data_IF_745829429974
#
_entry.id   IF_745829429974
#
_cell.length_a   1.000
_cell.length_b   1.000
_cell.length_c   1.000
_cell.angle_alpha   90.00
_cell.angle_beta   90.00
_cell.angle_gamma   90.00
#
_symmetry.space_group_name_H-M   'P 1'
#
loop_
_entity.id
_entity.type
_entity.pdbx_description
1 polymer ?
#
# COMPACT_ATOMS: atom_id res chain seq x y z
N UNK A 1 -27.57 17.73 -4.71
CA UNK A 1 -27.53 16.35 -4.21
C UNK A 1 -26.46 16.46 -3.51
N UNK A 2 -26.34 15.87 -2.26
CA UNK A 2 -25.06 15.38 -1.33
C UNK A 2 -24.65 14.22 -2.22
N UNK A 3 -23.12 13.98 -2.27
CA UNK A 3 -22.24 12.64 -2.94
C UNK A 3 -22.19 12.18 -1.58
N UNK A 4 -22.17 11.23 -1.64
CA UNK A 4 -22.50 10.19 -0.38
C UNK A 4 -21.28 9.10 0.06
N UNK A 5 -20.35 9.02 0.70
CA UNK A 5 -19.44 7.98 0.93
C UNK A 5 -19.74 6.84 0.05
N UNK A 6 -18.14 6.55 -0.35
CA UNK A 6 -18.16 5.55 -1.08
C UNK A 6 -18.86 3.86 -0.32
N UNK A 7 -19.53 3.22 -1.33
CA UNK A 7 -19.74 1.81 -0.08
C UNK A 7 -19.66 0.80 -1.32
N UNK A 8 -18.61 -0.30 -1.71
CA UNK A 8 -18.93 -1.42 -2.52
C UNK A 8 -19.35 -3.10 -1.95
N UNK A 9 -19.95 -2.20 -0.51
CA UNK A 9 -20.66 -3.53 0.39
C UNK A 9 -22.30 -3.58 -0.27
N UNK A 10 -22.81 -4.68 -0.84
CA UNK A 10 -24.22 -4.84 -1.17
C UNK A 10 -24.67 -5.91 -0.42
N UNK A 11 -25.83 -6.07 -1.49
CA UNK A 11 -26.75 -7.51 -1.43
C UNK A 11 -25.87 -9.42 -1.32
N UNK A 12 -24.60 -9.22 -1.86
CA UNK A 12 -23.98 -10.20 -1.85
C UNK A 12 -23.00 -10.63 -0.79
N UNK A 13 -22.38 -9.40 0.00
CA UNK A 13 -21.94 -9.81 0.99
C UNK A 13 -22.57 -9.45 2.14
N UNK A 14 -23.73 -9.09 1.74
CA UNK A 14 -24.51 -9.45 3.31
C UNK A 14 -24.88 -11.03 3.20
N UNK A 15 -25.64 -11.23 1.79
CA UNK A 15 -25.96 -12.74 2.41
C UNK A 15 -24.86 -13.84 2.56
N UNK A 16 -23.37 -12.97 1.98
CA UNK A 16 -22.31 -14.18 2.60
C UNK A 16 -21.84 -14.18 4.08
N UNK A 17 -22.08 -12.85 4.68
CA UNK A 17 -21.75 -12.91 5.75
C UNK A 17 -22.71 -13.64 6.87
N UNK A 18 -23.85 -13.47 6.35
CA UNK A 18 -25.59 -14.41 7.06
C UNK A 18 -25.13 -15.29 7.00
N UNK A 19 -24.91 -16.20 6.08
CA UNK A 19 -24.24 -17.77 5.79
C UNK A 19 -23.13 -18.27 6.77
N UNK A 20 -21.89 -17.20 7.30
CA UNK A 20 -21.03 -17.55 8.28
C UNK A 20 -21.36 -17.22 9.62
N UNK A 21 -22.52 -16.45 9.66
CA UNK A 21 -22.82 -16.59 11.12
C UNK A 21 -23.74 -17.25 11.61
N UNK A 22 -24.72 -17.73 10.77
CA UNK A 22 -25.62 -19.04 10.72
C UNK A 22 -24.96 -20.48 10.99
N UNK A 23 -23.90 -20.30 10.20
CA UNK A 23 -23.11 -21.69 10.79
C UNK A 23 -22.52 -21.84 12.02
N UNK A 24 -22.71 -20.25 13.02
CA UNK A 24 -21.80 -20.75 14.10
C UNK A 24 -20.42 -20.77 14.40
N UNK A 25 -19.55 -20.79 12.96
CA UNK A 25 -18.20 -21.15 12.31
C UNK A 25 -17.59 -19.39 12.38
N UNK A 26 -17.05 -18.94 13.28
CA UNK A 26 -16.58 -17.29 13.05
C UNK A 26 -14.87 -17.36 13.00
N UNK A 27 -14.34 -18.35 12.99
CA UNK A 27 -13.23 -18.82 13.00
C UNK A 27 -12.89 -20.33 12.78
N UNK A 28 -12.00 -21.19 12.43
CA UNK A 28 -11.57 -22.53 12.48
C UNK A 28 -10.12 -22.55 12.06
N UNK A 29 -9.17 -21.64 12.73
CA UNK A 29 -7.87 -21.70 12.99
C UNK A 29 -7.28 -22.31 13.77
N UNK A 30 -6.36 -23.49 14.08
CA UNK A 30 -5.49 -24.14 14.54
C UNK A 30 -3.91 -23.87 15.14
N UNK A 31 -3.30 -23.43 15.73
CA UNK A 31 -1.93 -23.50 15.84
C UNK A 31 -1.30 -24.68 15.54
N UNK A 32 -1.74 -25.87 15.68
CA UNK A 32 -0.94 -27.55 15.62
C UNK A 32 -0.83 -27.32 13.73
N UNK A 33 -0.13 -28.27 13.39
CA UNK A 33 -0.35 -28.82 11.90
C UNK A 33 -1.35 -29.66 11.74
N UNK A 34 -2.45 -29.26 10.76
CA UNK A 34 -3.55 -30.05 10.42
C UNK A 34 -3.99 -28.71 8.87
N UNK A 35 -5.43 -29.62 9.04
CA UNK A 35 -6.01 -28.75 7.91
C UNK A 35 -6.62 -27.53 8.46
N UNK A 36 -6.78 -27.55 9.49
CA UNK A 36 -7.44 -25.96 10.15
C UNK A 36 -6.07 -24.68 10.33
N UNK A 37 -5.17 -25.47 10.51
CA UNK A 37 -4.00 -24.88 10.40
C UNK A 37 -3.43 -23.52 9.45
N UNK A 38 -4.44 -23.28 8.39
CA UNK A 38 -4.61 -22.76 6.92
C UNK A 38 -5.92 -21.74 7.22
N UNK A 39 -6.65 -22.21 8.25
CA UNK A 39 -7.88 -21.37 8.86
C UNK A 39 -9.14 -22.33 7.87
N UNK A 40 -10.37 -21.88 8.08
CA UNK A 40 -11.64 -22.46 7.84
C UNK A 40 -11.96 -22.26 6.29
N UNK A 41 -12.95 -22.60 6.26
CA UNK A 41 -13.90 -22.92 4.90
C UNK A 41 -13.93 -21.79 4.04
N UNK A 42 -14.13 -20.06 4.37
CA UNK A 42 -14.43 -19.55 3.56
C UNK A 42 -12.77 -18.53 3.43
N UNK A 43 -12.00 -18.78 4.63
CA UNK A 43 -10.70 -17.90 4.52
C UNK A 43 -9.70 -18.57 3.50
N UNK A 44 -9.98 -19.94 3.40
CA UNK A 44 -9.73 -21.02 2.13
C UNK A 44 -10.12 -20.75 0.97
N UNK A 45 -11.06 -20.39 0.63
CA UNK A 45 -11.88 -20.42 -0.35
C UNK A 45 -11.54 -18.87 -0.71
N UNK A 46 -11.29 -18.08 -0.19
CA UNK A 46 -11.00 -16.62 -0.29
C UNK A 46 -9.21 -16.53 -0.87
N UNK A 47 -8.48 -17.23 -0.28
CA UNK A 47 -7.22 -17.23 -0.64
C UNK A 47 -7.00 -17.81 -1.97
N UNK A 48 -7.52 -19.34 -2.39
CA UNK A 48 -8.19 -19.59 -3.49
C UNK A 48 -8.23 -18.64 -4.90
N UNK A 49 -9.46 -18.06 -4.48
CA UNK A 49 -10.25 -17.11 -5.40
C UNK A 49 -8.79 -16.30 -5.52
N UNK A 50 -8.08 -15.34 -4.63
CA UNK A 50 -7.05 -14.42 -4.85
C UNK A 50 -6.22 -15.07 -5.64
N UNK A 51 -5.55 -16.14 -5.21
CA UNK A 51 -4.59 -16.79 -5.76
C UNK A 51 -5.15 -17.14 -7.37
N UNK A 52 -5.77 -17.42 -7.85
CA UNK A 52 -6.60 -17.97 -9.10
C UNK A 52 -6.21 -16.46 -9.69
N UNK A 53 -7.47 -15.56 -9.26
CA UNK A 53 -7.41 -13.92 -9.90
C UNK A 53 -6.12 -13.32 -9.95
N UNK A 54 -5.13 -13.21 -8.95
CA UNK A 54 -3.87 -12.79 -9.81
C UNK A 54 -2.82 -13.40 -10.28
N UNK A 55 -3.37 -15.09 -10.48
CA UNK A 55 -2.38 -15.67 -10.76
C UNK A 55 -0.58 -16.03 -10.20
N UNK A 56 -1.44 -15.98 -9.26
CA UNK A 56 -0.02 -16.57 -8.22
C UNK A 56 -0.23 -17.69 -7.66
N UNK A 57 1.56 -18.46 -7.25
CA UNK A 57 1.28 -19.57 -5.99
C UNK A 57 0.52 -19.80 -5.05
N UNK A 58 0.72 -18.64 -4.13
CA UNK A 58 0.24 -18.78 -2.71
C UNK A 58 -0.14 -17.21 -2.59
N UNK A 59 -1.27 -17.80 -2.13
CA UNK A 59 -2.11 -16.40 -1.65
C UNK A 59 -2.22 -16.70 0.31
N UNK A 60 -2.36 -15.80 1.22
CA UNK A 60 -2.36 -15.71 2.46
C UNK A 60 -2.89 -14.56 3.54
N UNK A 61 -4.29 -14.99 3.66
CA UNK A 61 -5.08 -13.67 4.45
C UNK A 61 -4.47 -13.36 6.14
N UNK A 62 -4.81 -12.31 6.26
CA UNK A 62 -3.95 -11.50 7.37
C UNK A 62 -4.99 -10.60 7.78
N UNK A 63 -4.94 -10.11 9.22
CA UNK A 63 -6.38 -9.22 9.74
C UNK A 63 -6.34 -7.73 9.22
N UNK A 64 -5.15 -7.39 8.70
CA UNK A 64 -4.33 -6.42 8.26
C UNK A 64 -3.39 -6.30 7.45
N UNK A 65 -3.17 -5.43 6.07
CA UNK A 65 -1.61 -5.26 5.47
C UNK A 65 -1.34 -4.77 6.03
N UNK A 66 -1.15 -4.06 7.12
CA UNK A 66 0.31 -3.95 8.41
C UNK A 66 1.04 -5.35 9.22
N UNK A 67 -0.14 -6.19 9.21
CA UNK A 67 0.27 -7.37 9.35
C UNK A 67 0.91 -8.43 8.46
N UNK A 68 0.47 -8.10 7.14
CA UNK A 68 0.91 -8.78 6.07
C UNK A 68 2.41 -8.80 5.93
N UNK A 69 2.52 -6.87 6.19
CA UNK A 69 4.28 -6.29 5.81
C UNK A 69 4.52 -7.04 6.98
N UNK A 70 4.16 -7.05 8.68
CA UNK A 70 4.67 -8.03 9.58
C UNK A 70 5.26 -9.08 8.93
N UNK A 71 4.19 -10.23 8.48
CA UNK A 71 4.59 -11.75 8.07
C UNK A 71 6.15 -11.59 6.86
N UNK A 72 5.66 -10.60 6.16
CA UNK A 72 6.36 -10.72 5.20
C UNK A 72 7.93 -10.08 5.15
N UNK A 73 8.20 -9.22 5.79
CA UNK A 73 9.19 -9.06 6.34
C UNK A 73 10.15 -10.10 7.74
N UNK A 74 9.05 -10.66 7.95
CA UNK A 74 9.98 -11.75 9.35
C UNK A 74 10.09 -13.15 8.30
N UNK A 75 9.41 -13.02 6.97
CA UNK A 75 9.52 -14.32 6.22
C UNK A 75 10.73 -14.08 5.76
N UNK A 76 11.73 -13.11 5.38
CA UNK A 76 12.74 -13.13 4.64
C UNK A 76 14.12 -13.53 6.16
N UNK A 77 13.70 -13.89 7.33
CA UNK A 77 14.61 -14.26 8.33
C UNK A 77 15.35 -13.03 8.58
N UNK A 78 14.70 -11.86 8.93
CA UNK A 78 15.70 -10.63 8.91
C UNK A 78 16.22 -10.65 10.92
N UNK A 79 18.04 -10.47 10.66
CA UNK A 79 18.82 -9.96 11.73
C UNK A 79 18.46 -8.96 12.38
N UNK A 80 18.51 -8.72 13.70
CA UNK A 80 18.57 -6.99 14.26
C UNK A 80 19.79 -6.16 13.41
N UNK A 81 19.41 -4.97 13.40
CA UNK A 81 20.41 -4.36 12.76
C UNK A 81 20.59 -4.19 11.22
N UNK A 82 19.50 -5.09 10.52
CA UNK A 82 19.41 -5.34 8.96
C UNK A 82 18.87 -4.42 7.95
N UNK A 83 18.94 -4.02 7.28
CA UNK A 83 18.69 -3.06 6.79
C UNK A 83 17.29 -2.45 5.83
N UNK A 84 16.68 -2.38 5.66
CA UNK A 84 15.22 -2.33 4.64
C UNK A 84 14.88 -0.81 4.54
N UNK A 85 14.92 -0.42 2.60
CA UNK A 85 14.90 0.43 2.24
C UNK A 85 13.60 0.31 1.99
N UNK A 86 12.94 2.05 2.33
CA UNK A 86 11.56 2.29 2.32
C UNK A 86 11.21 3.71 1.88
N UNK A 87 10.25 4.15 1.15
CA UNK A 87 9.41 5.81 0.55
C UNK A 87 9.68 6.15 2.12
N UNK A 88 10.10 7.42 2.19
CA UNK A 88 9.48 8.42 3.32
C UNK A 88 7.91 8.92 2.84
N UNK A 89 7.10 8.67 1.29
CA UNK A 89 6.08 9.57 0.90
C UNK A 89 5.39 7.99 0.73
N UNK A 90 4.41 7.61 2.15
CA UNK A 90 3.75 6.65 2.12
C UNK A 90 2.66 6.29 3.81
N UNK A 91 1.91 5.09 4.07
CA UNK A 91 1.61 5.17 5.49
C UNK A 91 3.11 4.45 6.13
N UNK A 92 2.80 4.95 7.78
CA UNK A 92 3.89 4.35 8.38
C UNK A 92 3.70 2.89 8.45
N UNK A 93 2.87 2.56 8.39
CA UNK A 93 2.78 0.74 8.84
C UNK A 93 4.38 0.32 8.07
N UNK A 94 4.98 0.76 6.51
CA UNK A 94 6.01 0.22 5.71
C UNK A 94 6.91 0.54 6.63
N UNK A 95 7.09 1.44 7.45
CA UNK A 95 8.77 1.60 8.36
C UNK A 95 8.52 0.93 9.79
N UNK A 96 7.33 1.21 10.19
CA UNK A 96 7.08 0.41 11.69
C UNK A 96 7.13 -1.28 11.59
N UNK A 97 6.58 -1.32 10.19
CA UNK A 97 6.88 -3.19 10.28
C UNK A 97 8.29 -3.55 10.02
N UNK A 98 9.01 -2.77 9.49
CA UNK A 98 10.64 -3.03 9.47
C UNK A 98 11.44 -2.89 10.88
N UNK A 99 10.96 -1.70 11.92
CA UNK A 99 11.11 -1.90 13.35
C UNK A 99 11.06 -2.91 14.16
N UNK A 100 9.24 -3.39 13.86
CA UNK A 100 8.82 -4.52 14.54
C UNK A 100 9.76 -5.87 14.34
N UNK A 101 10.62 -5.99 13.83
CA UNK A 101 11.88 -7.03 13.52
C UNK A 101 13.14 -6.50 13.78
N UNK A 102 13.20 -5.54 14.35
CA UNK A 102 14.45 -4.90 14.50
C UNK A 102 15.24 -4.45 13.57
N UNK A 103 14.37 -4.10 12.57
CA UNK A 103 15.54 -4.03 11.11
C UNK A 103 15.39 -2.10 11.09
N UNK A 104 16.47 -1.49 10.47
CA UNK A 104 16.31 -0.47 10.11
C UNK A 104 15.90 0.14 9.24
N UNK A 105 15.09 1.30 9.24
CA UNK A 105 14.40 1.45 8.09
C UNK A 105 15.09 2.57 7.23
N UNK A 106 16.09 2.21 6.16
CA UNK A 106 16.15 3.59 5.26
C UNK A 106 15.65 4.29 4.69
N UNK A 107 15.31 5.97 4.30
CA UNK A 107 15.06 6.34 3.99
C UNK A 107 15.22 6.66 2.44
N UNK A 108 14.38 6.27 1.14
CA UNK A 108 14.64 6.70 -0.13
C UNK A 108 13.92 7.89 -0.50
N UNK A 109 13.93 8.85 -1.27
CA UNK A 109 13.65 9.89 -1.58
C UNK A 109 12.89 9.88 -2.71
N UNK A 110 11.82 10.48 -3.47
CA UNK A 110 10.88 9.87 -4.39
C UNK A 110 10.72 10.80 -6.02
N UNK A 111 10.71 9.95 -6.70
CA UNK A 111 10.63 10.95 -8.18
C UNK A 111 9.28 12.20 -7.61
N UNK A 112 8.95 13.38 -8.10
CA UNK A 112 7.79 14.69 -8.24
C UNK A 112 6.57 13.97 -9.17
N UNK A 113 6.78 13.32 -10.09
CA UNK A 113 6.13 13.46 -11.32
C UNK A 113 5.60 12.34 -11.15
N UNK A 114 6.02 10.68 -10.87
CA UNK A 114 5.05 9.56 -10.92
C UNK A 114 5.12 9.05 -9.17
N UNK A 115 5.45 9.86 -8.03
CA UNK A 115 5.61 9.77 -6.70
C UNK A 115 5.86 8.37 -5.95
N UNK A 116 6.44 7.51 -6.89
CA UNK A 116 7.65 5.76 -6.77
C UNK A 116 8.92 6.52 -6.46
N UNK A 117 9.59 5.91 -6.28
CA UNK A 117 11.16 5.92 -5.75
C UNK A 117 11.85 6.64 -7.25
N UNK A 118 12.97 7.66 -6.67
CA UNK A 118 13.98 8.05 -7.48
C UNK A 118 14.72 7.18 -7.39
N UNK A 119 15.12 6.12 -8.78
CA UNK A 119 16.04 5.52 -8.69
C UNK A 119 17.53 5.65 -8.41
N UNK A 120 17.92 7.33 -8.52
CA UNK A 120 19.37 6.98 -8.61
C UNK A 120 19.37 7.56 -7.20
N UNK A 121 18.56 7.98 -6.25
CA UNK A 121 18.77 8.19 -5.13
C UNK A 121 18.53 6.83 -4.15
N UNK A 122 17.46 5.73 -4.63
CA UNK A 122 17.35 4.36 -4.01
C UNK A 122 18.79 3.80 -4.34
N UNK A 123 19.30 3.77 -5.59
CA UNK A 123 20.76 3.38 -5.68
C UNK A 123 21.75 3.86 -4.87
N UNK A 124 21.92 4.83 -3.94
CA UNK A 124 22.89 5.44 -3.33
C UNK A 124 22.48 4.76 -1.72
N UNK A 125 21.49 5.10 -1.13
CA UNK A 125 20.59 4.09 -0.40
C UNK A 125 21.16 2.63 -0.12
N UNK A 126 21.60 2.27 -1.29
CA UNK A 126 21.72 0.30 -0.77
C UNK A 126 23.48 0.17 -0.13
N UNK A 127 23.38 -0.19 0.71
CA UNK A 127 24.52 -0.94 1.58
C UNK A 127 24.59 -2.38 1.60
N UNK A 128 25.75 -2.73 2.16
CA UNK A 128 26.01 -4.36 2.68
C UNK A 128 25.35 -4.73 3.47
N UNK A 129 24.38 -4.42 4.44
CA UNK A 129 23.21 -4.26 5.25
C UNK A 129 21.89 -4.61 4.67
N UNK A 130 21.53 -3.58 3.29
CA UNK A 130 20.95 -4.00 2.99
C UNK A 130 20.20 -5.38 2.85
N UNK A 131 19.09 -5.88 2.88
CA UNK A 131 18.34 -7.17 2.92
C UNK A 131 17.17 -7.07 2.01
N UNK A 132 16.11 -5.87 1.70
CA UNK A 132 15.67 -5.63 1.50
C UNK A 132 14.80 -4.07 1.16
N UNK A 133 13.98 -4.30 -0.27
CA UNK A 133 13.72 -3.24 -0.76
C UNK A 133 12.00 -3.44 -1.01
N UNK A 134 11.30 -2.16 -0.01
CA UNK A 134 9.70 -1.90 0.25
C UNK A 134 9.07 -1.06 -0.88
N UNK A 135 9.01 -1.85 -1.95
CA UNK A 135 8.43 -1.21 -3.08
C UNK A 135 7.11 -0.78 -2.72
N UNK A 136 6.68 0.46 -2.93
CA UNK A 136 5.37 1.14 -2.25
C UNK A 136 4.72 1.59 -3.89
N UNK A 137 3.99 1.05 -4.32
CA UNK A 137 2.59 0.92 -5.08
C UNK A 137 1.65 2.33 -5.25
N UNK A 138 2.45 3.88 -4.27
CA UNK A 138 1.90 4.63 -4.19
C UNK A 138 0.48 4.86 -5.26
N UNK A 139 -0.30 5.33 -5.00
CA UNK A 139 -1.84 6.31 -5.09
C UNK A 139 -2.23 5.36 -6.26
N UNK A 140 -2.08 4.03 -6.81
CA UNK A 140 -2.36 3.54 -7.62
C UNK A 140 -1.66 3.02 -8.82
N UNK A 141 -0.01 3.46 -9.04
CA UNK A 141 0.73 2.78 -10.04
C UNK A 141 1.56 2.07 -9.44
N UNK A 142 2.00 1.45 -9.68
CA UNK A 142 3.45 0.05 -10.11
C UNK A 142 4.68 0.79 -9.99
N UNK A 143 5.75 0.84 -8.85
CA UNK A 143 6.86 0.93 -8.60
C UNK A 143 7.85 0.14 -10.14
N UNK A 144 8.80 0.38 -10.42
CA UNK A 144 9.43 0.45 -11.77
C UNK A 144 10.29 -0.82 -11.36
N UNK A 145 9.29 -1.73 -11.34
CA UNK A 145 10.15 -2.85 -10.79
C UNK A 145 11.23 -3.82 -11.17
N UNK A 146 11.33 -3.47 -12.81
CA UNK A 146 12.10 -3.95 -13.41
C UNK A 146 13.77 -3.49 -13.02
N UNK A 147 13.32 -2.08 -13.00
CA UNK A 147 14.73 -1.31 -13.08
C UNK A 147 15.33 -1.54 -11.38
N UNK A 148 14.80 -1.84 -10.55
CA UNK A 148 15.26 -2.07 -9.03
C UNK A 148 15.57 -3.04 -9.39
N UNK A 149 14.90 -4.60 -9.95
CA UNK A 149 15.97 -5.49 -10.17
C UNK A 149 16.69 -5.01 -10.29
N UNK A 150 17.35 -4.50 -11.46
CA UNK A 150 18.46 -4.79 -12.57
C UNK A 150 19.63 -2.99 -11.13
N UNK A 151 18.66 -2.83 -10.28
CA UNK A 151 20.43 -1.99 -9.33
C UNK A 151 20.48 -2.96 -8.34
N UNK A 152 19.65 -4.46 -8.30
CA UNK A 152 19.80 -4.90 -6.83
C UNK A 152 20.44 -6.42 -7.71
N UNK A 153 20.96 -6.47 -8.69
CA UNK A 153 21.53 -7.84 -9.73
C UNK A 153 22.67 -8.15 -8.78
N UNK A 154 23.19 -9.43 -9.01
CA UNK A 154 23.35 -10.27 -8.08
C UNK A 154 23.99 -9.66 -7.24
N UNK A 155 23.09 -9.01 -6.52
CA UNK A 155 22.99 -9.11 -4.51
C UNK A 155 21.60 -9.65 -3.89
N UNK A 156 21.94 -10.67 -2.80
CA UNK A 156 20.71 -11.09 -1.92
C UNK A 156 19.57 -9.88 -1.40
N UNK A 157 19.66 -8.96 -2.29
CA UNK A 157 18.30 -8.01 -1.94
C UNK A 157 17.35 -8.06 -2.22
N UNK A 158 15.93 -8.61 -1.54
CA UNK A 158 14.61 -9.04 -1.70
C UNK A 158 14.11 -7.67 -1.85
N UNK A 159 12.54 -7.99 -2.75
CA UNK A 159 11.68 -7.16 -3.18
C UNK A 159 10.00 -7.39 -2.39
N UNK A 160 9.77 -6.90 -1.47
CA UNK A 160 8.51 -6.58 -0.93
C UNK A 160 7.91 -5.24 -1.25
N UNK A 161 6.93 -5.82 -2.64
CA UNK A 161 5.76 -4.88 -2.88
C UNK A 161 3.86 -4.35 -1.87
N UNK A 162 4.60 -3.23 -1.69
CA UNK A 162 3.20 -2.75 -0.49
C UNK A 162 2.20 -2.51 -2.01
N UNK A 163 1.38 -3.09 -2.43
CA UNK A 163 0.43 -2.73 -2.98
C UNK A 163 -1.27 -2.70 -2.88
N UNK A 164 -1.19 -1.79 -1.28
CA UNK A 164 -2.47 -1.49 -0.71
C UNK A 164 -2.95 -0.42 -1.24
N UNK A 165 -2.65 0.26 -1.65
CA UNK A 165 -2.98 1.75 -2.98
C UNK A 165 -3.23 1.03 -4.12
N UNK A 166 -2.90 -0.05 -5.02
CA UNK A 166 -2.96 0.16 -6.27
C UNK A 166 -3.36 -1.58 -6.49
N UNK A 167 -4.10 -2.13 -5.57
CA UNK A 167 -4.93 -3.04 -6.31
C UNK A 167 -5.70 -3.26 -7.59
N UNK A 168 -5.34 -4.76 -8.56
CA UNK A 168 -6.06 -4.27 -10.06
C UNK A 168 -4.86 -3.53 -10.38
N UNK A 169 -4.08 -2.95 -10.38
CA UNK A 169 -2.86 -2.03 -11.29
C UNK A 169 -1.84 -2.86 -12.03
N UNK A 170 -1.57 -2.86 -13.11
CA UNK A 170 -0.68 -3.41 -13.86
C UNK A 170 0.47 -3.14 -14.32
N UNK A 171 1.88 -3.84 -14.63
CA UNK A 171 3.15 -3.26 -14.92
C UNK A 171 2.91 -4.53 -15.85
N UNK A 172 3.17 -4.24 -17.25
CA UNK A 172 3.57 -5.15 -18.61
C UNK A 172 2.58 -5.74 -18.20
N UNK A 173 1.89 -5.53 -18.36
CA UNK A 173 0.53 -6.49 -18.43
C UNK A 173 0.20 -7.53 -17.16
N UNK A 174 1.32 -7.80 -16.21
CA UNK A 174 0.71 -8.45 -15.07
C UNK A 174 0.41 -7.58 -14.09
N UNK A 175 0.12 -8.43 -12.97
CA UNK A 175 -0.77 -7.60 -11.74
C UNK A 175 0.15 -7.05 -11.09
N UNK A 176 0.39 -5.50 -10.27
CA UNK A 176 0.84 -5.36 -9.23
C UNK A 176 0.55 -6.10 -7.80
N UNK A 177 2.13 -5.99 -7.48
CA UNK A 177 1.91 -7.12 -6.01
C UNK A 177 2.53 -8.43 -5.92
N UNK A 178 2.40 -9.11 -7.53
CA UNK A 178 3.02 -10.36 -8.24
C UNK A 178 4.20 -10.35 -8.87
N UNK A 179 5.28 -9.27 -8.48
CA UNK A 179 5.96 -9.42 -9.72
C UNK A 179 7.26 -9.21 -9.15
N UNK A 180 7.49 -9.75 -7.52
CA UNK A 180 8.45 -8.96 -6.53
C UNK A 180 8.21 -10.91 -6.29
N UNK A 181 9.36 -10.81 -4.43
CA UNK A 181 9.41 -12.04 -4.01
C UNK A 181 8.18 -12.25 -3.05
N UNK A 182 8.02 -10.99 -2.65
CA UNK A 182 6.61 -11.52 -1.79
C UNK A 182 6.00 -9.27 -2.22
N UNK A 183 4.39 -10.23 -1.87
CA UNK A 183 3.65 -8.71 -2.39
C UNK A 183 2.10 -8.21 -1.41
N UNK A 184 1.05 -7.69 -1.52
CA UNK A 184 0.30 -7.71 -1.59
C UNK A 184 -1.01 -6.33 -1.65
N UNK A 185 -1.69 -6.99 -0.59
CA UNK A 185 -2.80 -6.07 -0.67
C UNK A 185 -3.73 -5.71 0.61
N UNK A 186 -4.06 -4.28 1.04
CA UNK A 186 -5.24 -4.30 1.59
C UNK A 186 -6.87 -4.35 1.50
N UNK A 187 -7.30 -4.87 2.51
CA UNK A 187 -8.77 -4.38 2.35
C UNK A 187 -9.24 -4.21 3.46
N UNK A 188 -8.98 -2.50 4.22
CA UNK A 188 -9.10 -1.32 4.95
C UNK A 188 -10.40 -1.00 4.07
N UNK A 189 -11.16 -0.72 5.15
CA UNK A 189 -12.81 -0.14 4.61
C UNK A 189 -12.69 1.12 2.94
N UNK A 190 -11.53 1.79 3.21
CA UNK A 190 -11.38 3.12 2.58
C UNK A 190 -10.52 2.34 1.13
N UNK A 191 -10.11 1.05 0.90
CA UNK A 191 -9.38 0.81 -0.21
C UNK A 191 -10.57 0.34 -1.47
N UNK A 192 -10.48 0.34 -2.81
CA UNK A 192 -10.99 -0.16 -4.28
C UNK A 192 -12.15 -1.08 -3.47
N UNK A 193 -11.55 -1.80 -2.95
CA UNK A 193 -12.81 -3.09 -2.59
C UNK A 193 -12.08 -3.46 -0.69
N UNK A 194 -12.78 -4.18 0.23
CA UNK A 194 -12.88 -3.84 1.18
C UNK A 194 -13.60 -4.94 1.69
N UNK A 195 -13.21 -5.51 3.47
CA UNK A 195 -14.02 -6.44 4.41
C UNK A 195 -14.06 -5.86 5.07
N UNK A 196 -13.86 -4.35 6.04
CA UNK A 196 -13.67 -3.63 6.72
C UNK A 196 -12.09 -3.65 7.07
N UNK A 197 -11.66 -4.74 7.66
CA UNK A 197 -10.35 -4.40 7.77
C UNK A 197 -10.12 -6.18 7.02
N UNK A 198 -8.46 -6.56 6.75
CA UNK A 198 -7.88 -7.31 6.49
C UNK A 198 -6.69 -7.48 5.19
N UNK A 199 -6.18 -8.10 5.20
CA UNK A 199 -5.42 -7.82 4.16
C UNK A 199 -4.78 -9.17 3.23
N UNK A 200 -4.29 -9.20 2.43
CA UNK A 200 -3.56 -10.61 1.14
C UNK A 200 -2.03 -10.43 1.06
N UNK A 201 -1.49 -11.59 1.57
CA UNK A 201 0.14 -11.61 1.32
C UNK A 201 -0.10 -12.77 -0.27
N UNK A 202 0.70 -12.26 -1.16
CA UNK A 202 0.96 -12.87 -2.42
C UNK A 202 2.23 -13.17 -2.42
N UNK A 203 2.34 -14.70 -3.26
CA UNK A 203 4.12 -14.99 -3.47
C UNK A 203 4.37 -16.14 -4.25
N UNK A 204 5.23 -16.03 -4.89
CA UNK A 204 5.64 -17.94 -5.82
C UNK A 204 6.59 -18.31 -5.52
N UNK A 205 6.97 -18.21 -4.21
CA UNK A 205 8.08 -18.89 -3.02
C UNK A 205 7.32 -19.83 -1.77
N UNK A 206 7.62 -20.93 -2.19
CA UNK A 206 6.60 -22.05 -1.05
C UNK A 206 7.91 -21.27 0.42
N UNK A 207 8.97 -21.19 0.65
CA UNK A 207 9.46 -21.20 1.94
C UNK A 207 8.90 -19.83 2.43
N UNK A 208 9.04 -18.45 1.72
CA UNK A 208 7.95 -17.75 1.92
C UNK A 208 6.81 -17.67 2.63
N UNK A 209 5.89 -18.00 1.44
CA UNK A 209 4.61 -18.60 2.05
C UNK A 209 4.49 -19.43 3.15
N UNK A 210 5.05 -20.25 3.37
CA UNK A 210 5.33 -21.44 4.94
C UNK A 210 5.65 -20.60 6.07
N UNK A 211 6.75 -19.51 5.76
CA UNK A 211 7.12 -18.83 7.18
C UNK A 211 5.64 -17.84 6.81
N UNK A 212 5.14 -16.96 6.33
CA UNK A 212 4.25 -16.18 6.35
C UNK A 212 3.25 -16.41 7.12
N UNK A 213 2.72 -18.16 6.89
CA UNK A 213 1.88 -18.55 7.64
C UNK A 213 1.81 -18.73 8.93
N UNK A 214 3.07 -19.44 9.44
CA UNK A 214 4.07 -19.59 10.46
C UNK A 214 3.32 -18.50 11.06
N UNK A 215 3.77 -17.32 11.14
CA UNK A 215 4.32 -15.78 11.66
C UNK A 215 2.63 -15.15 11.95
N UNK A 216 1.77 -15.22 11.00
CA UNK A 216 0.34 -15.38 11.16
C UNK A 216 -0.60 -15.64 12.30
N UNK A 217 0.05 -17.46 12.27
CA UNK A 217 -0.56 -18.18 12.96
C UNK A 217 0.26 -18.93 14.41
N UNK A 218 0.78 -17.71 15.24
CA UNK A 218 1.42 -18.13 16.39
C UNK A 218 2.93 -18.45 15.99
N UNK A 219 3.28 -19.24 14.60
CA UNK A 219 4.53 -19.50 14.52
C UNK A 219 4.91 -20.77 15.66
N UNK A 220 4.07 -21.63 16.16
CA UNK A 220 4.18 -22.68 16.77
C UNK A 220 4.89 -23.66 15.93
N UNK A 221 5.65 -24.54 16.76
CA UNK A 221 6.60 -26.01 16.75
C UNK A 221 5.23 -26.55 15.29
N UNK A 222 5.58 -26.73 14.13
CA UNK A 222 5.02 -27.57 13.33
C UNK A 222 5.20 -28.80 12.85
N UNK A 223 5.56 -29.81 13.52
CA UNK A 223 6.10 -31.07 12.85
C UNK A 223 5.63 -31.72 11.48
N UNK A 224 6.61 -31.61 10.49
CA UNK A 224 6.00 -32.31 9.27
C UNK A 224 6.28 -33.60 9.16
N UNK A 225 5.44 -34.72 9.33
CA UNK A 225 5.32 -35.71 9.04
C UNK A 225 6.09 -36.66 8.57
N UNK A 226 6.47 -36.11 6.91
CA UNK A 226 6.98 -36.83 5.78
C UNK A 226 8.48 -36.53 6.54
N UNK A 227 9.35 -35.56 7.47
CA UNK A 227 10.42 -35.17 7.51
C UNK A 227 10.99 -35.15 8.58
N UNK A 228 10.12 -35.38 9.83
CA UNK A 228 10.20 -35.31 11.28
C UNK A 228 11.05 -33.66 11.40
N UNK A 229 10.74 -32.88 10.68
CA UNK A 229 11.34 -31.48 10.75
C UNK A 229 10.00 -30.87 11.78
N UNK A 230 11.24 -29.85 12.62
CA UNK A 230 10.51 -29.31 13.09
C UNK A 230 10.76 -27.87 12.74
N UNK A 231 9.54 -26.63 12.57
CA UNK A 231 9.85 -25.36 12.55
C UNK A 231 8.92 -24.76 13.17
N UNK A 232 9.58 -23.84 13.97
CA UNK A 232 9.18 -22.26 14.98
C UNK A 232 9.60 -21.53 14.61
N UNK A 233 8.90 -20.50 14.80
CA UNK A 233 9.55 -18.96 14.79
C UNK A 233 8.48 -17.90 15.57
N UNK A 234 9.27 -16.56 15.86
CA UNK A 234 8.25 -15.57 16.14
C UNK A 234 6.91 -15.40 15.03
N UNK A 235 6.05 -15.75 16.12
CA UNK A 235 4.82 -15.26 15.75
C UNK A 235 3.39 -14.61 16.26
N UNK A 236 2.30 -14.60 15.38
CA UNK A 236 1.22 -13.72 15.95
C UNK A 236 -0.04 -14.34 15.34
N UNK A 237 -0.98 -13.73 16.33
CA UNK A 237 -2.31 -13.76 15.57
C UNK A 237 -2.83 -13.01 14.89
N UNK A 238 -2.78 -13.04 13.74
CA UNK A 238 -2.94 -12.07 12.40
C UNK A 238 -4.21 -12.74 11.48
N UNK A 239 -4.60 -13.89 12.30
CA UNK A 239 -5.78 -14.07 11.68
C UNK A 239 -6.50 -13.74 10.84
N UNK A 240 -7.65 -13.50 9.65
CA UNK A 240 -8.36 -13.09 9.08
C UNK A 240 -9.94 -14.33 9.91
N UNK A 241 -11.06 -13.57 10.08
CA UNK A 241 -11.85 -14.28 10.23
C UNK A 241 -12.74 -14.72 9.03
N UNK A 242 -13.66 -16.00 9.45
CA UNK A 242 -14.60 -16.17 8.21
C UNK A 242 -15.50 -15.47 7.59
N UNK A 243 -16.28 -14.09 8.12
CA UNK A 243 -16.92 -13.13 7.79
C UNK A 243 -16.00 -12.76 6.87
N UNK A 244 -15.15 -11.77 7.59
CA UNK A 244 -14.20 -10.61 6.26
C UNK A 244 -13.86 -11.75 5.10
N UNK A 245 -13.50 -13.00 5.58
CA UNK A 245 -13.15 -13.96 4.31
C UNK A 245 -14.16 -14.02 3.23
N UNK A 246 -15.54 -14.35 3.53
CA UNK A 246 -16.66 -14.33 2.98
C UNK A 246 -17.10 -13.13 2.52
N UNK A 247 -16.96 -12.21 2.62
CA UNK A 247 -17.19 -10.75 2.30
C UNK A 247 -16.05 -10.52 1.24
N UNK A 248 -15.12 -10.82 1.29
CA UNK A 248 -13.69 -10.75 0.59
C UNK A 248 -14.16 -11.64 -0.94
N UNK A 249 -14.19 -12.60 -0.45
CA UNK A 249 -15.27 -13.35 -1.74
C UNK A 249 -15.63 -12.78 -2.60
N UNK A 250 -16.93 -11.93 -2.41
CA UNK A 250 -17.60 -11.30 -3.40
C UNK A 250 -16.74 -9.98 -3.73
N UNK A 251 -16.32 -9.44 -2.78
CA UNK A 251 -15.80 -8.17 -3.26
C UNK A 251 -14.57 -7.91 -4.07
N UNK A 252 -13.70 -9.17 -4.40
CA UNK A 252 -13.02 -9.65 -5.41
C UNK A 252 -13.62 -9.52 -6.47
N UNK A 253 -14.58 -10.20 -7.07
CA UNK A 253 -15.49 -10.57 -7.67
C UNK A 253 -15.83 -9.11 -8.61
N UNK A 254 -15.77 -7.87 -7.82
CA UNK A 254 -16.31 -6.60 -8.29
C UNK A 254 -15.01 -6.16 -8.70
N UNK A 255 -14.27 -6.13 -8.43
CA UNK A 255 -12.55 -5.87 -8.52
C UNK A 255 -12.26 -5.27 -10.03
N UNK A 256 -12.49 -5.64 -11.38
CA UNK A 256 -12.17 -5.34 -12.49
C UNK A 256 -13.17 -3.96 -13.09
N UNK A 257 -14.72 -4.13 -12.58
CA UNK A 257 -15.51 -3.10 -12.65
C UNK A 257 -15.15 -1.86 -11.68
N UNK A 258 -14.77 -1.92 -10.36
CA UNK A 258 -14.80 -0.95 -10.07
C UNK A 258 -13.45 0.02 -10.41
N UNK A 259 -12.26 -0.46 -10.51
CA UNK A 259 -11.11 -0.13 -11.03
C UNK A 259 -11.61 0.09 -12.39
N UNK A 260 -11.93 0.02 -13.55
CA UNK A 260 -12.28 0.48 -14.50
C UNK A 260 -13.28 1.75 -14.09
N UNK A 261 -14.29 1.68 -13.66
CA UNK A 261 -15.09 2.71 -12.70
C UNK A 261 -14.32 4.04 -12.06
N UNK A 262 -12.98 3.39 -11.39
CA UNK A 262 -12.48 4.67 -10.94
C UNK A 262 -11.38 5.53 -12.61
N UNK A 263 -10.62 4.52 -12.85
CA UNK A 263 -9.89 5.33 -14.51
C UNK A 263 -10.52 5.99 -15.06
N UNK A 264 -12.42 5.36 -15.53
CA UNK A 264 -12.87 5.98 -15.79
C UNK A 264 -13.22 8.06 -15.19
N UNK A 265 -13.54 8.03 -13.67
CA UNK A 265 -13.79 9.28 -13.48
C UNK A 265 -12.42 9.54 -13.56
N UNK A 266 -11.54 9.26 -13.29
CA UNK A 266 -9.70 9.98 -12.98
C UNK A 266 -9.36 10.87 -14.09
N UNK A 267 -9.92 9.71 -15.59
CA UNK A 267 -9.45 10.18 -16.91
C UNK A 267 -10.34 11.27 -17.52
N UNK A 268 -11.87 11.46 -17.04
CA UNK A 268 -12.44 12.54 -17.20
C UNK A 268 -12.17 13.85 -16.97
N UNK A 269 -11.59 13.79 -15.39
CA UNK A 269 -11.41 14.87 -14.82
C UNK A 269 -9.54 15.39 -15.21
N UNK A 270 -8.75 14.45 -15.43
CA UNK A 270 -7.62 14.98 -15.80
C UNK A 270 -7.71 15.45 -17.02
N UNK A 271 -8.54 14.60 -18.18
CA UNK A 271 -8.45 15.39 -19.35
C UNK A 271 -8.92 16.63 -19.53
N UNK A 272 -10.15 17.16 -18.81
CA UNK A 272 -11.01 18.23 -18.70
C UNK A 272 -10.12 19.71 -17.92
N UNK A 273 -8.93 19.09 -17.00
CA UNK A 273 -8.32 20.47 -16.35
C UNK A 273 -6.39 20.04 -16.98
N UNK A 274 -6.19 19.44 -18.43
CA UNK A 274 -5.28 19.09 -18.93
C UNK A 274 -3.88 20.68 -19.05
N UNK A 275 -5.07 21.46 -19.48
CA UNK A 275 -4.97 22.80 -20.02
C UNK A 275 -4.33 23.38 -18.91
N UNK A 276 -4.71 23.57 -17.84
CA UNK A 276 -4.79 24.53 -16.78
C UNK A 276 -2.86 24.42 -16.31
N UNK A 277 -2.84 25.69 -16.82
CA UNK A 277 -0.95 26.17 -16.46
C UNK A 277 -0.80 25.83 -15.10
N UNK A 278 0.44 25.30 -14.82
CA UNK A 278 0.68 25.21 -13.71
C UNK A 278 0.19 23.74 -12.66
N UNK A 279 -1.06 23.39 -13.57
CA UNK A 279 -0.97 22.22 -12.71
C UNK A 279 -0.70 20.58 -13.48
N UNK A 280 0.31 20.29 -13.12
CA UNK A 280 0.38 18.80 -12.76
C UNK A 280 -0.33 17.32 -12.58
N UNK A 281 -1.03 16.58 -13.45
CA UNK A 281 -1.01 15.23 -13.18
C UNK A 281 -0.42 14.15 -12.81
N UNK A 282 -0.20 13.01 -12.14
CA UNK A 282 0.07 12.24 -12.13
C UNK A 282 0.74 11.47 -13.42
N UNK A 283 2.07 11.51 -14.01
CA UNK A 283 2.20 10.60 -15.17
C UNK A 283 2.43 8.69 -15.09
N UNK A 284 1.59 8.87 -15.87
CA UNK A 284 1.30 7.37 -15.60
C UNK A 284 2.42 6.42 -16.58
N UNK A 285 3.76 5.92 -15.98
CA UNK A 285 4.86 5.14 -16.76
C UNK A 285 3.94 4.55 -17.81
N UNK A 286 4.99 4.41 -18.96
CA UNK A 286 4.67 3.78 -19.89
C UNK A 286 4.60 1.99 -19.20
N UNK A 287 3.93 0.76 -19.77
CA UNK A 287 3.11 -0.66 -19.49
C UNK A 287 2.71 -0.12 -18.09
N UNK A 288 2.53 0.90 -17.11
CA UNK A 288 2.16 0.72 -16.18
C UNK A 288 0.20 0.99 -16.28
N UNK A 289 -0.73 0.58 -15.63
CA UNK A 289 -1.77 1.08 -15.31
C UNK A 289 -2.28 1.69 -14.03
N UNK A 290 -2.91 2.75 -13.62
CA UNK A 290 -3.02 3.72 -12.83
C UNK A 290 -4.22 3.12 -12.40
N UNK A 291 -4.98 2.66 -10.85
CA UNK A 291 -5.93 2.59 -10.22
C UNK A 291 -6.70 3.70 -10.12
N UNK A 292 -5.88 4.85 -9.41
CA UNK A 292 -6.50 5.86 -9.20
C UNK A 292 -6.87 5.54 -7.37
N UNK A 293 -5.99 5.55 -6.37
CA UNK A 293 -6.16 5.29 -5.27
C UNK A 293 -7.08 6.70 -4.62
N UNK A 294 -6.14 7.43 -4.88
CA UNK A 294 -6.47 9.29 -4.96
C UNK A 294 -6.27 9.58 -6.29
N UNK A 295 -6.68 10.64 -7.12
CA UNK A 295 -6.06 11.65 -8.11
C UNK A 295 -5.03 12.70 -7.26
N UNK A 296 -3.65 12.07 -7.66
CA UNK A 296 -2.53 12.93 -6.99
C UNK A 296 -2.38 14.20 -8.06
N UNK A 297 -1.89 15.49 -7.47
CA UNK A 297 -1.37 16.71 -8.14
C UNK A 297 -0.58 17.03 -7.66
N UNK A 298 -0.03 18.08 -8.73
CA UNK A 298 1.48 18.71 -8.17
C UNK A 298 1.18 20.18 -8.92
N UNK A 299 1.55 20.94 -7.90
CA UNK A 299 1.37 22.62 -8.71
C UNK A 299 2.93 23.13 -8.63
N UNK A 300 2.77 23.89 -9.92
CA UNK A 300 3.99 24.60 -10.26
C UNK A 300 3.81 25.67 -9.85
N UNK A 301 4.48 26.02 -8.42
CA UNK A 301 3.89 27.41 -7.55
C UNK A 301 4.72 28.55 -8.26
N UNK A 302 5.65 28.48 -9.60
CA UNK A 302 5.57 29.89 -10.03
C UNK A 302 5.17 30.74 -10.90
N UNK A 303 3.83 29.64 -11.61
CA UNK A 303 2.88 29.82 -12.01
C UNK A 303 1.70 30.96 -11.53
N UNK A 304 1.24 30.58 -10.03
CA UNK A 304 0.26 31.44 -9.25
C UNK A 304 0.78 32.33 -8.10
N UNK A 305 -0.23 33.13 -8.15
CA UNK A 305 0.08 34.34 -7.39
C UNK A 305 -0.19 33.96 -5.88
N UNK A 306 -0.64 32.90 -5.49
CA UNK A 306 -1.08 32.33 -4.19
C UNK A 306 -0.40 30.98 -4.02
N UNK A 307 -0.06 30.75 -2.76
CA UNK A 307 0.62 29.37 -2.22
C UNK A 307 -0.76 28.27 -2.26
N UNK A 308 -0.13 27.18 -2.66
CA UNK A 308 -1.17 26.08 -2.08
C UNK A 308 -2.27 26.11 -1.12
N UNK A 309 -2.13 26.02 0.21
CA UNK A 309 -3.02 26.67 1.04
C UNK A 309 -4.41 27.13 0.38
N UNK A 310 -3.81 28.55 0.05
CA UNK A 310 -5.28 29.62 -0.41
C UNK A 310 -5.73 29.04 -1.94
N UNK A 311 -4.82 27.99 -2.93
CA UNK A 311 -5.57 26.99 -3.81
C UNK A 311 -6.60 26.38 -3.68
N UNK A 312 -6.38 25.50 -2.47
CA UNK A 312 -7.28 24.28 -2.33
C UNK A 312 -8.19 24.98 -1.44
N UNK A 313 -8.21 26.10 -0.76
CA UNK A 313 -9.01 26.94 -0.02
C UNK A 313 -10.26 27.34 -0.95
N UNK A 314 -10.21 27.98 -2.56
CA UNK A 314 -10.44 28.68 -3.78
C UNK A 314 -11.61 27.50 -3.97
N UNK A 315 -10.62 26.39 -4.24
CA UNK A 315 -11.38 25.40 -4.62
C UNK A 315 -12.23 24.56 -3.64
N UNK A 316 -11.95 24.46 -2.27
CA UNK A 316 -13.33 24.23 -1.30
C UNK A 316 -14.55 24.93 -1.37
N UNK A 317 -13.94 26.48 -1.58
CA UNK A 317 -15.17 27.32 -1.59
C UNK A 317 -15.96 27.05 -2.79
N UNK A 318 -15.81 26.50 -3.92
CA UNK A 318 -16.61 26.00 -5.12
C UNK A 318 -16.98 24.40 -4.73
N UNK A 319 -17.29 24.18 -3.14
CA UNK A 319 -17.61 23.05 -3.12
C UNK A 319 -17.26 21.80 -3.99
N UNK A 320 -15.82 21.71 -4.33
CA UNK A 320 -14.97 20.74 -4.60
C UNK A 320 -14.66 19.40 -3.28
N UNK A 321 -15.51 18.37 -3.34
CA UNK A 321 -15.21 17.52 -2.09
C UNK A 321 -14.03 16.56 -2.37
N UNK A 322 -13.64 15.98 -1.51
CA UNK A 322 -12.36 14.60 -1.45
C UNK A 322 -11.32 15.55 -1.81
N UNK A 323 -10.92 16.96 -1.39
CA UNK A 323 -10.05 17.44 -1.50
C UNK A 323 -8.60 17.77 -0.02
N UNK A 324 -7.63 17.06 -0.30
CA UNK A 324 -6.55 17.14 0.86
C UNK A 324 -5.07 17.38 0.31
N UNK A 325 -4.52 17.67 1.05
CA UNK A 325 -3.08 18.36 0.81
C UNK A 325 -2.05 18.13 1.79
N UNK A 326 -1.05 18.25 0.92
CA UNK A 326 0.49 17.07 1.72
C UNK A 326 -0.01 15.47 1.96
N UNK A 327 1.14 15.17 1.85
CA UNK A 327 1.45 14.08 2.43
C UNK A 327 2.22 13.60 3.69
N UNK A 328 2.42 13.06 4.74
CA UNK A 328 3.00 13.60 6.00
C UNK A 328 4.34 12.54 5.39
N UNK A 329 5.97 13.06 5.71
CA UNK A 329 6.94 12.78 5.43
C UNK A 329 7.05 11.55 6.48
N UNK A 330 7.39 10.30 6.60
CA UNK A 330 7.43 9.31 7.54
C UNK A 330 8.70 9.72 8.48
N UNK A 331 10.16 9.82 7.76
CA UNK A 331 11.30 10.43 8.79
C UNK A 331 11.44 11.33 9.40
N UNK A 332 10.44 12.17 9.15
CA UNK A 332 10.06 13.25 10.38
C UNK A 332 9.18 13.62 11.29
N UNK A 333 8.74 11.76 11.49
CA UNK A 333 7.50 11.68 12.85
C UNK A 333 8.91 11.61 13.71
N UNK A 334 7.92 12.03 15.14
CA UNK A 334 8.64 11.86 16.06
C UNK A 334 9.56 10.48 16.75
N UNK A 335 8.77 9.20 15.96
CA UNK A 335 9.40 8.16 16.06
C UNK A 335 10.79 7.87 15.91
N UNK A 336 11.04 8.45 14.69
CA UNK A 336 12.26 8.57 13.68
C UNK A 336 13.27 9.61 14.24
N UNK A 337 12.37 10.79 14.63
CA UNK A 337 13.61 11.81 14.85
C UNK A 337 14.29 11.59 16.18
N UNK A 338 13.23 11.01 17.33
CA UNK A 338 14.40 10.74 18.01
C UNK A 338 14.73 9.58 18.29
N UNK A 339 14.88 8.59 17.16
CA UNK A 339 14.69 7.47 17.43
C UNK A 339 14.18 6.50 18.79
N UNK A 340 12.99 6.30 19.31
CA UNK A 340 12.30 5.76 20.17
C UNK A 340 11.09 4.64 19.59
N UNK A 341 11.85 3.96 19.19
CA UNK A 341 10.68 2.71 18.94
C UNK A 341 10.67 1.98 19.97
N UNK A 342 11.37 1.37 20.95
CA UNK A 342 11.16 0.27 22.23
C UNK A 342 11.89 1.18 23.08
N UNK A 343 10.98 1.28 24.27
CA UNK A 343 11.79 1.76 25.70
C UNK A 343 11.99 3.06 25.78
N UNK A 344 13.32 3.62 26.64
CA UNK A 344 13.69 4.95 26.81
C UNK A 344 15.40 4.84 25.84
N UNK A 345 15.93 3.66 25.57
CA UNK A 345 17.33 3.35 25.11
C UNK A 345 17.32 3.87 24.21
N UNK A 346 16.72 3.92 23.02
CA UNK A 346 17.37 4.44 21.65
C UNK A 346 17.30 2.90 20.89
N UNK A 347 16.12 1.86 21.14
CA UNK A 347 16.15 0.92 20.85
C UNK A 347 15.57 0.35 19.50
N UNK A 348 15.63 -0.06 18.16
CA UNK A 348 17.20 -0.67 17.60
C UNK A 348 18.18 0.08 16.97
N UNK A 349 18.25 1.85 17.11
CA UNK A 349 19.67 2.25 16.39
C UNK A 349 20.12 2.01 17.68
N UNK A 350 20.45 1.89 19.10
CA UNK A 350 21.28 2.09 19.73
C UNK A 350 22.24 0.91 19.67
N UNK A 351 21.63 -0.04 19.24
CA UNK A 351 22.68 -1.43 18.82
C UNK A 351 23.23 -1.40 17.31
N UNK A 352 22.93 -0.65 16.49
CA UNK A 352 23.05 -0.07 14.99
C UNK A 352 24.45 0.70 14.98
N UNK A 353 25.38 0.11 14.62
CA UNK A 353 26.97 -0.12 14.67
C UNK A 353 27.44 1.66 13.45
N UNK A 354 25.85 1.67 12.65
CA UNK A 354 26.36 3.00 11.90
C UNK A 354 25.68 4.23 12.16
N UNK A 355 25.85 5.20 11.44
CA UNK A 355 24.99 6.46 11.78
C UNK A 355 24.24 6.63 10.90
N UNK A 356 22.70 6.37 11.22
CA UNK A 356 21.60 6.74 9.93
C UNK A 356 21.03 8.63 10.18
N UNK A 357 20.78 8.89 9.55
CA UNK A 357 20.15 9.93 9.60
C UNK A 357 18.87 10.48 9.39
N UNK A 358 17.35 10.90 10.18
CA UNK A 358 16.57 11.10 10.02
C UNK A 358 16.13 12.49 9.64
N UNK A 359 17.15 13.27 9.30
CA UNK A 359 16.93 15.05 9.32
C UNK A 359 16.29 15.45 8.02
N UNK A 360 15.58 16.47 8.30
CA UNK A 360 15.02 17.54 7.21
C UNK A 360 16.18 17.74 5.97
N UNK A 361 15.80 17.13 4.62
CA UNK A 361 16.72 17.72 3.54
C UNK A 361 17.18 16.32 3.22
N UNK A 362 17.26 14.87 3.46
CA UNK A 362 17.73 13.55 3.36
C UNK A 362 16.84 13.08 2.14
N UNK A 363 15.09 14.00 1.93
CA UNK A 363 14.09 13.36 1.22
C UNK A 363 13.92 14.79 0.69
N UNK A 364 14.24 15.59 0.10
CA UNK A 364 13.86 16.77 -0.87
C UNK A 364 12.45 17.26 -1.36
N UNK A 365 12.77 15.68 -2.41
CA UNK A 365 11.33 16.18 -3.26
C UNK A 365 10.35 15.28 -2.32
N UNK A 366 10.21 14.60 -1.38
CA UNK A 366 9.27 14.17 -0.56
C UNK A 366 8.64 15.16 0.47
N UNK A 367 9.55 15.85 1.09
CA UNK A 367 9.52 17.27 1.78
C UNK A 367 8.98 18.20 0.88
N UNK A 368 9.21 18.58 -0.26
CA UNK A 368 8.62 19.78 -0.80
C UNK A 368 7.32 19.72 -1.57
N UNK A 369 6.81 18.52 -1.72
CA UNK A 369 5.68 18.14 -2.05
C UNK A 369 4.86 18.40 -0.50
N UNK A 370 5.23 17.64 0.11
CA UNK A 370 4.43 17.59 1.34
C UNK A 370 4.12 19.11 1.72
N UNK A 371 5.35 19.84 2.19
CA UNK A 371 5.41 21.47 2.13
C UNK A 371 4.71 22.42 1.78
N UNK A 372 4.93 22.36 0.00
CA UNK A 372 4.02 23.27 -0.64
C UNK A 372 3.34 22.92 -1.95
N UNK A 373 3.43 22.08 -2.42
CA UNK A 373 2.61 21.86 -4.04
C UNK A 373 1.87 20.81 -3.94
N UNK A 374 1.94 19.18 -3.66
CA UNK A 374 1.05 18.35 -3.86
C UNK A 374 -0.49 18.57 -2.69
N UNK A 375 -1.39 18.32 -3.52
CA UNK A 375 -2.39 17.97 -3.44
C UNK A 375 -2.91 16.91 -4.12
N UNK A 376 -4.49 16.17 -3.66
CA UNK A 376 -5.37 15.08 -4.01
C UNK A 376 -6.41 15.21 -4.27
N UNK A 377 -7.42 14.35 -4.87
CA UNK A 377 -8.55 14.44 -4.75
C UNK A 377 -8.87 13.13 -4.35
N UNK A 378 -9.45 12.58 -3.12
CA UNK A 378 -9.64 11.37 -2.53
C UNK A 378 -10.60 10.58 -3.39
N UNK A 379 -10.36 10.19 -4.89
CA UNK A 379 -11.43 9.70 -5.77
C UNK A 379 -12.21 8.13 -4.43
N UNK A 380 -11.57 7.14 -4.39
CA UNK A 380 -11.96 6.14 -3.26
C UNK A 380 -12.54 6.43 -2.01
N UNK A 381 -12.62 7.92 -1.14
CA UNK A 381 -13.72 7.90 -0.59
C UNK A 381 -14.90 8.70 -0.35
N UNK A 382 -15.43 8.18 -1.69
CA UNK A 382 -16.79 8.84 -2.15
C UNK A 382 -17.57 8.58 -3.50
N UNK A 383 -18.79 8.51 -3.36
CA UNK A 383 -19.66 7.36 -4.66
C UNK A 383 -20.02 8.96 -5.68
N UNK A 384 -18.44 8.59 -6.04
CA UNK A 384 -18.35 10.27 -7.24
C UNK A 384 -19.30 9.29 -8.70
N UNK A 385 -19.81 10.04 -9.19
CA UNK A 385 -19.99 9.94 -11.19
C UNK A 385 -19.82 11.17 -12.04
N UNK A 386 -19.66 10.49 -13.17
CA UNK A 386 -19.23 11.10 -14.45
C UNK A 386 -19.21 12.52 -14.32
N UNK A 387 -20.84 12.90 -14.19
CA UNK A 387 -21.52 13.97 -13.52
C UNK A 387 -20.26 15.32 -12.83
N UNK A 388 -19.74 14.71 -11.44
CA UNK A 388 -19.39 15.25 -10.54
C UNK A 388 -18.21 15.60 -11.29
N UNK A 389 -17.62 14.36 -12.05
CA UNK A 389 -15.94 14.98 -12.20
C UNK A 389 -16.29 16.31 -13.41
N UNK A 390 -17.38 16.29 -14.56
CA UNK A 390 -17.23 17.35 -15.28
C UNK A 390 -18.03 18.83 -14.85
N UNK A 391 -18.94 18.50 -13.32
CA UNK A 391 -18.93 20.02 -12.30
C UNK A 391 -17.35 20.10 -12.15
N UNK A 392 -16.63 19.24 -11.56
CA UNK A 392 -15.67 19.54 -11.21
C UNK A 392 -14.63 20.49 -12.15
N UNK A 393 -14.47 20.14 -13.51
CA UNK A 393 -13.71 20.50 -14.77
C UNK A 393 -14.43 22.08 -14.41
N UNK A 394 -15.51 22.34 -14.57
CA UNK A 394 -16.10 24.04 -14.66
C UNK A 394 -15.26 24.55 -13.14
N UNK A 395 -15.74 24.35 -12.26
CA UNK A 395 -14.97 25.07 -11.18
C UNK A 395 -13.49 24.96 -10.87
N UNK A 396 -12.94 24.45 -11.21
CA UNK A 396 -11.26 24.49 -11.74
C UNK A 396 -11.16 25.16 -12.24
N UNK A 397 -11.59 25.43 -13.82
CA UNK A 397 -11.45 26.24 -14.84
C UNK A 397 -12.07 27.49 -14.36
N UNK A 398 -12.85 27.75 -13.39
CA UNK A 398 -13.01 29.48 -12.59
C UNK A 398 -12.13 29.78 -11.64
N UNK A 399 -11.71 28.94 -10.65
CA UNK A 399 -10.77 28.79 -9.72
C UNK A 399 -9.32 29.59 -10.85
N UNK A 400 -9.17 28.83 -11.93
CA UNK A 400 -7.98 28.91 -12.08
C UNK A 400 -7.59 30.62 -13.45
N UNK A 401 -8.94 30.77 -13.84
CA UNK A 401 -8.65 32.39 -14.18
C UNK A 401 -8.36 32.97 -13.26
N UNK A 402 -8.60 33.05 -11.89
CA UNK A 402 -8.48 33.84 -10.44
C UNK A 402 -6.89 33.91 -10.31
N UNK A 403 -6.23 32.67 -10.33
CA UNK A 403 -5.30 32.51 -9.89
C UNK A 403 -3.82 32.31 -10.43
N UNK A 404 -3.72 32.20 -11.32
CA UNK A 404 -2.66 32.84 -12.03
C UNK A 404 -1.75 33.78 -11.99
N UNK A 405 -0.56 34.19 -12.65
CA UNK A 405 -0.11 35.28 -12.59
C UNK A 405 -0.23 35.80 -13.92
#
# INVERSE_FOLDING_TARGET
MKIKKYNSIGKEELKSAVKVIKSGVLSDFVGAQGRNFEGGKYVQKFEKQVKNFFNVKHAISVNSWTSGLICSIGALDPSPGDEIICTPWTMCACATSILHWNCIPVFSDIDKSTFNYDLKKLKKNISSKTIAILAVDIFGQSENIDEIKKLIKNKNIKIISDTAQAIGSKYKGKYSGTLTDIGGYSFNYHKHINTGEGGMIVTNNKNFAFRCKLIRNHGEAVIRKKTKSISNILGYNFRLGEIEAAIGIEQIKKLKKIVKFRQSLASTLIKGISNLKGLNAPIVKENCSHVYYVIPFNLDLKKFKFKRKKIISLLKKEKILGLAEGYTNLHLLPLFQNKIAYGKKGYPWSNYNKSISYEKGICKNAEELHEKSFFYLAICSYDFKISDMKNYIIKFKKVWKKILK
#
